data_IF_226712075704
#
_entry.id   IF_226712075704
#
_cell.length_a   1.000
_cell.length_b   1.000
_cell.length_c   1.000
_cell.angle_alpha   90.00
_cell.angle_beta   90.00
_cell.angle_gamma   90.00
#
_symmetry.space_group_name_H-M   'P 1'
#
loop_
_entity.id
_entity.type
_entity.pdbx_description
1 polymer ?
#
# COMPACT_ATOMS: atom_id res chain seq x y z
N UNK A 1 16.46 20.74 2.77
CA UNK A 1 15.37 19.44 3.34
C UNK A 1 14.40 19.53 2.42
N UNK A 2 14.58 17.75 1.92
CA UNK A 2 13.91 17.54 1.37
C UNK A 2 12.57 17.34 1.43
N UNK A 3 11.20 17.61 0.45
CA UNK A 3 10.26 17.75 0.59
C UNK A 3 9.62 16.55 0.41
N UNK A 4 9.57 15.54 1.43
CA UNK A 4 9.31 14.97 1.44
C UNK A 4 7.36 14.61 1.61
N UNK A 5 6.78 13.55 0.94
CA UNK A 5 5.26 13.37 0.61
C UNK A 5 5.02 13.33 2.54
N UNK A 6 4.00 14.68 3.18
CA UNK A 6 3.19 14.02 4.23
C UNK A 6 2.76 12.84 4.18
N UNK A 7 3.10 11.60 5.60
CA UNK A 7 2.18 10.65 5.52
C UNK A 7 0.85 10.75 5.77
N UNK A 8 0.39 12.20 5.98
CA UNK A 8 -1.21 12.07 5.89
C UNK A 8 -1.46 12.32 3.97
N UNK A 9 -0.70 12.57 3.46
CA UNK A 9 -0.61 12.50 2.09
C UNK A 9 -1.17 11.21 1.12
N UNK A 10 -0.02 10.63 1.95
CA UNK A 10 0.04 9.00 1.28
C UNK A 10 -1.25 7.99 1.87
N UNK A 11 -2.30 8.38 2.94
CA UNK A 11 -3.12 7.88 3.93
C UNK A 11 -4.53 8.49 2.78
N UNK A 12 -4.78 9.72 2.22
CA UNK A 12 -5.75 10.17 1.80
C UNK A 12 -5.46 9.43 0.22
N UNK A 13 -4.27 9.58 -0.44
CA UNK A 13 -4.06 8.91 -2.06
C UNK A 13 -4.55 7.22 -1.37
N UNK A 14 -4.04 6.60 -0.29
CA UNK A 14 -5.11 5.15 -0.39
C UNK A 14 -6.20 4.94 -0.31
N UNK A 15 -6.94 5.83 0.49
CA UNK A 15 -8.66 6.08 0.75
C UNK A 15 -9.51 6.55 -0.52
N UNK A 16 -8.58 7.49 -1.47
CA UNK A 16 -9.30 8.03 -2.61
C UNK A 16 -9.35 6.52 -3.37
N UNK A 17 -8.16 5.51 -3.56
CA UNK A 17 -8.02 4.09 -4.45
C UNK A 17 -9.13 3.36 -4.12
N UNK A 18 -9.14 2.81 -2.32
CA UNK A 18 -9.54 2.05 -1.81
C UNK A 18 -11.09 2.16 -2.14
N UNK A 19 -11.56 3.84 -1.80
CA UNK A 19 -13.34 4.31 -2.04
C UNK A 19 -13.60 3.93 -3.71
N UNK A 20 -12.38 3.93 -4.52
CA UNK A 20 -12.52 3.70 -5.84
C UNK A 20 -13.15 2.41 -6.72
N UNK A 21 -14.56 1.91 -6.16
CA UNK A 21 -14.74 0.85 -6.42
C UNK A 21 -15.25 0.30 -7.89
N UNK A 22 -14.81 -0.67 -8.83
CA UNK A 22 -14.66 -2.04 -8.02
C UNK A 22 -13.35 -1.98 -7.78
N UNK A 23 -12.46 -1.75 -9.34
CA UNK A 23 -10.92 -2.13 -9.19
C UNK A 23 -10.37 -0.95 -8.39
N UNK A 24 -10.24 0.05 -8.07
CA UNK A 24 -9.40 0.75 -8.23
C UNK A 24 -8.23 0.84 -6.93
N UNK A 25 -7.97 -0.46 -5.67
CA UNK A 25 -7.76 -0.53 -5.07
C UNK A 25 -6.31 -1.43 -5.66
N UNK A 26 -6.66 -1.96 -6.95
CA UNK A 26 -5.45 -3.04 -7.80
C UNK A 26 -4.26 -1.90 -8.00
N UNK A 27 -3.83 -0.76 -9.10
CA UNK A 27 -2.73 -0.48 -8.80
C UNK A 27 -2.54 0.23 -7.71
N UNK A 28 -2.76 0.79 -6.66
CA UNK A 28 -2.81 1.18 -5.15
C UNK A 28 -1.31 1.04 -4.86
N UNK A 29 -1.11 0.04 -4.70
CA UNK A 29 0.95 -0.37 -4.17
C UNK A 29 1.35 0.00 -5.13
N UNK A 30 1.52 -0.17 -6.42
CA UNK A 30 2.50 -0.01 -7.22
C UNK A 30 2.65 1.34 -7.52
N UNK A 31 1.83 2.43 -7.52
CA UNK A 31 1.35 3.81 -7.78
C UNK A 31 1.71 4.65 -6.46
N UNK A 32 1.88 3.85 -4.97
CA UNK A 32 2.75 4.56 -4.30
C UNK A 32 4.00 4.55 -3.82
N UNK A 33 4.51 2.62 -4.61
CA UNK A 33 5.81 2.83 -4.28
C UNK A 33 6.30 3.99 -6.03
N UNK A 34 5.58 3.95 -6.19
CA UNK A 34 6.05 4.92 -8.01
C UNK A 34 6.43 6.29 -7.85
N UNK A 35 5.34 6.66 -6.62
CA UNK A 35 5.02 8.41 -6.49
C UNK A 35 5.85 8.49 -5.25
N UNK A 36 6.30 7.83 -4.43
CA UNK A 36 7.44 7.85 -3.31
C UNK A 36 8.63 6.83 -3.07
N UNK A 37 9.71 6.90 -4.42
CA UNK A 37 10.23 5.87 -3.95
C UNK A 37 11.55 5.97 -2.92
N UNK A 38 11.27 7.12 -3.00
CA UNK A 38 12.60 7.59 -1.47
C UNK A 38 12.18 7.52 -0.06
N UNK A 39 10.99 7.20 -0.26
CA UNK A 39 10.13 6.86 0.99
C UNK A 39 10.47 5.99 1.52
N UNK A 40 10.59 5.44 2.76
CA UNK A 40 10.05 4.20 3.99
C UNK A 40 9.04 3.31 3.05
N UNK A 41 9.69 1.91 2.58
CA UNK A 41 8.75 1.07 2.56
C UNK A 41 7.53 0.81 3.53
N UNK A 42 8.03 0.88 4.82
CA UNK A 42 7.29 0.88 5.69
C UNK A 42 6.56 1.80 6.14
N UNK A 43 6.70 2.88 5.46
CA UNK A 43 5.56 3.97 5.32
C UNK A 43 4.22 3.88 4.23
N UNK A 44 4.15 2.86 3.40
CA UNK A 44 3.21 2.40 2.51
C UNK A 44 2.18 1.39 3.47
N UNK A 45 2.72 1.00 4.22
CA UNK A 45 1.92 -0.32 4.88
C UNK A 45 1.31 0.89 6.26
N UNK A 46 1.84 1.40 6.19
CA UNK A 46 1.08 2.35 7.90
C UNK A 46 -0.04 2.75 7.01
N UNK A 47 -0.02 3.64 5.84
CA UNK A 47 -0.53 4.64 4.83
C UNK A 47 -2.04 3.43 4.64
N UNK A 48 -1.97 2.46 4.13
CA UNK A 48 -2.78 1.25 3.84
C UNK A 48 -3.65 0.78 5.44
N UNK A 49 -3.10 0.34 6.31
CA UNK A 49 -3.43 0.04 7.37
C UNK A 49 -4.63 1.32 7.96
N UNK A 50 -3.54 2.81 7.68
CA UNK A 50 -4.59 4.01 8.38
C UNK A 50 -5.91 3.98 7.22
N UNK A 51 -6.13 4.12 6.56
CA UNK A 51 -6.80 4.13 4.99
C UNK A 51 -7.82 3.28 5.58
N UNK A 52 -7.24 1.78 5.50
CA UNK A 52 -8.85 0.42 6.11
C UNK A 52 -9.11 1.17 7.16
N UNK A 53 -8.47 1.21 8.41
CA UNK A 53 -9.25 1.85 9.51
C UNK A 53 -9.71 2.88 9.40
N UNK A 54 -9.68 3.48 8.83
CA UNK A 54 -10.19 5.32 8.37
C UNK A 54 -11.85 4.90 7.98
N UNK A 55 -11.44 4.10 6.95
CA UNK A 55 -12.79 3.89 5.75
C UNK A 55 -13.73 2.65 6.79
N UNK A 56 -13.41 2.18 7.74
CA UNK A 56 -14.45 0.94 8.64
C UNK A 56 -14.85 1.92 9.79
N UNK A 57 -14.20 3.14 10.34
CA UNK A 57 -14.49 4.65 11.27
C UNK A 57 -15.86 5.23 10.82
N UNK A 58 -15.52 5.55 8.85
CA UNK A 58 -16.26 6.49 9.30
C UNK A 58 -17.92 5.20 8.40
N UNK A 59 -17.95 4.48 7.93
CA UNK A 59 -18.39 3.65 7.03
C UNK A 59 -19.29 2.36 8.06
N UNK A 60 -20.50 2.33 8.21
CA UNK A 60 -21.34 1.08 8.64
C UNK A 60 -21.17 -0.09 8.69
N UNK A 61 -21.37 -1.47 8.83
CA UNK A 61 -21.39 -2.42 8.54
C UNK A 61 -22.31 -2.73 7.60
N UNK A 62 -22.00 -3.31 6.17
CA UNK A 62 -23.01 -3.60 5.12
C UNK A 62 -22.77 -2.84 3.87
N UNK A 63 -22.21 -1.25 4.19
CA UNK A 63 -21.51 -0.37 3.21
C UNK A 63 -20.94 -0.95 2.22
N UNK A 64 -21.52 -0.68 1.18
CA UNK A 64 -20.30 -1.06 -0.50
C UNK A 64 -18.88 -0.78 0.26
N UNK A 65 -18.91 0.93 0.64
CA UNK A 65 -17.28 1.55 0.77
C UNK A 65 -16.34 0.37 1.71
N UNK A 66 -16.79 -0.50 2.57
CA UNK A 66 -15.92 -1.10 3.90
C UNK A 66 -15.42 -2.18 2.66
N UNK A 67 -15.77 -2.99 1.54
CA UNK A 67 -15.31 -3.72 1.00
C UNK A 67 -13.64 -2.91 0.12
N UNK A 68 -13.62 -1.36 0.59
CA UNK A 68 -12.45 -0.89 0.29
C UNK A 68 -11.30 -0.96 1.33
N UNK A 69 -11.97 -1.26 2.86
CA UNK A 69 -11.47 -1.52 3.69
C UNK A 69 -10.45 -2.83 3.78
N UNK A 70 -11.11 -3.79 3.92
CA UNK A 70 -10.88 -5.57 3.61
C UNK A 70 -9.57 -5.49 2.33
N UNK A 71 -9.33 -4.41 1.27
CA UNK A 71 -8.89 -4.73 0.79
C UNK A 71 -7.40 -4.18 1.10
N UNK A 72 -7.69 -2.72 1.60
CA UNK A 72 -6.44 -2.14 2.47
C UNK A 72 -5.95 -3.11 3.44
N UNK A 73 -6.68 -3.56 3.90
CA UNK A 73 -5.85 -4.84 4.88
C UNK A 73 -5.05 -5.97 4.61
N UNK A 74 -5.93 -6.50 3.75
CA UNK A 74 -4.91 -7.91 2.78
C UNK A 74 -3.89 -6.94 1.80
N UNK A 75 -4.13 -6.16 1.37
CA UNK A 75 -2.41 -5.21 0.56
C UNK A 75 -1.38 -5.16 1.92
N UNK A 76 -1.98 -4.33 2.77
CA UNK A 76 -0.73 -4.38 4.28
C UNK A 76 -0.07 -5.94 4.05
N UNK A 77 -0.93 -6.83 4.39
CA UNK A 77 -0.75 -8.09 4.76
C UNK A 77 0.30 -8.62 3.68
N UNK A 78 -0.40 -8.48 2.61
CA UNK A 78 0.65 -8.69 1.44
C UNK A 78 2.24 -8.28 1.39
N UNK A 79 2.46 -6.90 1.85
CA UNK A 79 3.05 -6.26 1.66
C UNK A 79 4.07 -6.60 3.04
N UNK A 80 3.64 -6.86 4.12
CA UNK A 80 4.39 -7.99 4.84
C UNK A 80 5.24 -9.06 4.65
N UNK A 81 4.65 -9.75 3.84
CA UNK A 81 4.92 -11.09 3.34
C UNK A 81 5.62 -10.79 2.20
N UNK A 82 6.26 -9.81 1.46
CA UNK A 82 7.42 -9.40 0.16
C UNK A 82 8.25 -8.73 1.21
N UNK A 83 7.68 -8.11 2.52
CA UNK A 83 9.22 -7.94 3.32
C UNK A 83 9.73 -8.89 4.13
N UNK A 84 8.89 -9.89 4.53
CA UNK A 84 9.86 -11.05 5.28
C UNK A 84 10.51 -12.02 4.15
N UNK A 85 10.07 -12.12 2.65
CA UNK A 85 10.50 -12.90 1.75
C UNK A 85 12.09 -11.85 1.59
N UNK A 86 11.93 -10.65 1.22
CA UNK A 86 12.95 -9.69 0.82
C UNK A 86 14.18 -9.91 1.96
N UNK A 87 14.11 -10.10 2.99
CA UNK A 87 14.72 -10.02 4.33
C UNK A 87 15.52 -11.55 4.10
N UNK A 88 14.39 -12.58 3.73
CA UNK A 88 15.19 -14.01 4.00
C UNK A 88 16.02 -14.45 2.20
N UNK A 89 15.90 -12.90 1.46
CA UNK A 89 16.71 -13.25 0.18
C UNK A 89 17.92 -12.33 0.55
N UNK A 90 18.30 -11.50 1.33
CA UNK A 90 19.06 -10.79 1.50
C UNK A 90 18.91 -9.48 0.47
N UNK A 91 17.77 -8.89 -0.06
CA UNK A 91 17.53 -8.02 -0.93
C UNK A 91 17.28 -7.04 0.17
N UNK A 92 17.47 -5.40 -0.33
CA UNK A 92 17.40 -4.81 0.41
C UNK A 92 15.88 -4.19 0.37
N UNK A 93 15.77 -3.30 1.38
CA UNK A 93 13.67 -3.61 1.62
C UNK A 93 13.35 -2.00 2.53
N UNK A 94 14.11 -1.04 2.61
CA UNK A 94 14.34 -0.11 3.00
C UNK A 94 13.37 0.99 2.18
N UNK A 95 13.56 1.20 1.52
CA UNK A 95 12.65 2.39 0.41
C UNK A 95 11.94 1.63 -0.54
N UNK A 96 10.28 2.43 -0.94
CA UNK A 96 9.45 2.19 -1.75
C UNK A 96 10.13 1.53 -2.92
N UNK A 97 10.85 2.27 -3.50
CA UNK A 97 12.00 2.00 -5.38
C UNK A 97 12.42 0.41 -4.99
N UNK A 98 13.08 -0.41 -3.44
CA UNK A 98 12.93 -1.50 -3.46
C UNK A 98 12.15 -2.96 -3.78
N UNK A 99 10.71 -2.27 -3.71
CA UNK A 99 9.97 -2.94 -3.98
C UNK A 99 9.40 -3.57 -5.23
N UNK A 100 9.82 -2.46 -6.24
CA UNK A 100 9.81 -2.38 -7.50
C UNK A 100 10.70 -3.38 -8.05
N UNK A 101 11.89 -3.61 -7.51
CA UNK A 101 13.21 -4.63 -7.78
C UNK A 101 12.80 -5.89 -7.83
N UNK A 102 12.18 -6.15 -6.17
CA UNK A 102 11.68 -7.53 -6.01
C UNK A 102 10.44 -7.95 -6.48
N UNK A 103 9.82 -6.90 -6.82
CA UNK A 103 8.55 -7.50 -8.17
C UNK A 103 9.13 -7.78 -9.62
N UNK A 104 10.55 -8.10 -9.65
CA UNK A 104 11.07 -8.75 -10.82
C UNK A 104 11.12 -10.08 -10.15
N UNK A 105 10.97 -10.27 -9.03
CA UNK A 105 10.96 -11.94 -8.86
C UNK A 105 9.85 -12.38 -8.35
N UNK A 106 9.37 -11.65 -7.43
CA UNK A 106 7.78 -12.11 -7.31
C UNK A 106 6.51 -11.20 -7.84
N UNK A 107 5.70 -11.38 -8.83
CA UNK A 107 5.31 -10.31 -10.02
C UNK A 107 3.84 -9.80 -9.39
N UNK A 108 3.62 -10.47 -8.22
CA UNK A 108 1.85 -10.03 -7.88
C UNK A 108 1.52 -8.81 -7.91
N UNK A 109 2.24 -8.05 -7.30
CA UNK A 109 1.83 -6.38 -7.15
C UNK A 109 2.07 -5.58 -8.82
N UNK A 110 3.25 -6.67 -9.27
CA UNK A 110 3.24 -5.74 -11.00
C UNK A 110 2.21 -6.11 -11.99
N UNK A 111 1.61 -7.39 -11.55
CA UNK A 111 0.47 -7.87 -12.19
C UNK A 111 -0.58 -7.86 -11.76
N UNK A 112 -0.95 -7.13 -10.87
CA UNK A 112 -2.32 -6.74 -10.03
C UNK A 112 -3.50 -6.13 -10.51
#
# INVERSE_FOLDING_TARGET
MSGGATILEKVHFAIEHLLDTPDGWRPLVREMAARWPDDSASEIVYALVKAASEIESMFGEGSPARSGAEKGWRLAALLGLDFYAMEELGLPRAKAAHLEGYWKIDPYFREL
#
